data_IF_265249351786
#
_entry.id   IF_265249351786
#
_cell.length_a   1.000
_cell.length_b   1.000
_cell.length_c   1.000
_cell.angle_alpha   90.00
_cell.angle_beta   90.00
_cell.angle_gamma   90.00
#
_symmetry.space_group_name_H-M   'P 1'
#
loop_
_entity.id
_entity.type
_entity.pdbx_description
1 polymer ?
#
# COMPACT_ATOMS: atom_id res chain seq x y z
N UNK A 1 6.83 -32.67 31.68
CA UNK A 1 7.33 -31.34 31.81
C UNK A 1 6.25 -31.10 30.11
N UNK A 2 5.66 -30.49 30.55
CA UNK A 2 4.72 -29.53 29.60
C UNK A 2 5.46 -28.29 29.19
N UNK A 3 5.35 -28.33 27.71
CA UNK A 3 5.30 -27.12 27.04
C UNK A 3 4.04 -26.12 26.40
N UNK A 4 3.60 -25.98 27.04
CA UNK A 4 2.12 -24.86 26.76
C UNK A 4 3.03 -23.78 25.90
N UNK A 5 1.92 -23.29 24.52
CA UNK A 5 2.39 -22.26 23.62
C UNK A 5 2.27 -21.05 25.21
N UNK A 6 3.26 -20.09 24.87
CA UNK A 6 3.80 -19.02 25.98
C UNK A 6 2.76 -18.18 25.57
N UNK A 7 1.82 -17.99 24.51
CA UNK A 7 0.75 -16.71 23.68
C UNK A 7 -0.67 -17.47 24.54
N UNK A 8 -1.08 -18.62 25.49
CA UNK A 8 -2.32 -18.78 25.34
C UNK A 8 -3.04 -18.00 26.19
N UNK A 9 -2.74 -17.46 27.08
CA UNK A 9 -3.58 -16.11 27.69
C UNK A 9 -3.81 -14.95 26.95
N UNK A 10 -3.26 -14.71 25.85
CA UNK A 10 -3.37 -13.64 24.90
C UNK A 10 -5.02 -14.29 23.82
N UNK A 11 -5.07 -15.45 23.71
CA UNK A 11 -6.05 -15.87 23.38
C UNK A 11 -7.39 -15.25 23.06
N UNK A 12 -7.91 -14.86 21.93
CA UNK A 12 -9.67 -13.81 22.36
C UNK A 12 -9.39 -12.67 22.57
N UNK A 13 -8.47 -12.41 23.41
CA UNK A 13 -8.06 -10.58 23.04
C UNK A 13 -7.93 -9.71 21.92
N UNK A 14 -8.33 -8.56 22.13
CA UNK A 14 -8.21 -7.35 21.34
C UNK A 14 -6.89 -7.75 20.67
N UNK A 15 -6.80 -7.34 19.38
CA UNK A 15 -5.51 -7.18 19.14
C UNK A 15 -5.28 -5.49 19.10
N UNK A 16 -3.71 -5.23 20.08
CA UNK A 16 -3.10 -4.26 20.24
C UNK A 16 -3.22 -3.27 18.69
N UNK A 17 -3.09 -2.31 18.59
CA UNK A 17 -2.36 -1.64 17.49
C UNK A 17 -0.54 -1.84 17.37
N UNK A 18 -0.01 -1.20 18.75
CA UNK A 18 0.93 -1.53 18.90
C UNK A 18 1.54 -3.06 18.42
N UNK A 19 0.76 -4.40 18.63
CA UNK A 19 1.59 -5.37 17.87
C UNK A 19 1.77 -5.81 16.21
N UNK A 20 0.39 -4.94 15.79
CA UNK A 20 0.86 -4.68 14.31
C UNK A 20 1.61 -3.70 13.99
N UNK A 21 2.13 -2.62 14.41
CA UNK A 21 3.29 -1.67 14.32
C UNK A 21 4.33 -2.24 14.53
N UNK A 22 4.57 -3.13 15.95
CA UNK A 22 5.86 -4.06 16.09
C UNK A 22 5.87 -5.40 14.80
N UNK A 23 5.02 -5.56 14.65
CA UNK A 23 5.12 -6.99 13.46
C UNK A 23 5.64 -6.17 12.09
N UNK A 24 5.29 -4.98 11.59
CA UNK A 24 5.67 -4.35 10.61
C UNK A 24 6.89 -3.83 10.58
N UNK A 25 7.38 -3.21 11.96
CA UNK A 25 8.94 -3.06 11.65
C UNK A 25 9.70 -4.20 11.71
N UNK A 26 9.25 -5.47 12.72
CA UNK A 26 10.30 -6.75 12.75
C UNK A 26 10.27 -6.67 11.10
N UNK A 27 8.92 -6.96 10.33
CA UNK A 27 8.91 -7.68 8.48
C UNK A 27 10.06 -6.77 7.89
N UNK A 28 9.78 -4.98 8.14
CA UNK A 28 10.54 -4.31 7.09
C UNK A 28 12.11 -4.28 7.53
N UNK A 29 12.81 -4.67 8.67
CA UNK A 29 14.23 -5.22 9.86
C UNK A 29 14.61 -6.66 8.85
N UNK A 30 13.37 -7.48 8.54
CA UNK A 30 14.21 -8.67 7.51
C UNK A 30 14.41 -8.04 6.20
N UNK A 31 13.46 -6.96 5.82
CA UNK A 31 14.10 -6.94 3.83
C UNK A 31 15.01 -6.40 3.61
N UNK A 32 15.79 -6.36 3.44
CA UNK A 32 16.80 -5.40 2.70
C UNK A 32 16.65 -4.46 1.28
N UNK A 33 15.47 -3.42 1.56
CA UNK A 33 15.01 -3.01 0.52
C UNK A 33 14.37 -1.81 1.07
N UNK A 34 15.31 -0.41 0.76
CA UNK A 34 14.92 0.97 1.22
C UNK A 34 13.70 1.72 -0.17
N UNK A 35 13.57 1.01 -0.91
CA UNK A 35 12.71 1.88 -2.16
C UNK A 35 11.27 1.14 -1.64
N UNK A 36 10.74 2.58 -1.98
CA UNK A 36 9.23 2.48 -1.78
C UNK A 36 8.28 2.69 -3.65
N UNK A 37 7.02 2.14 -3.45
CA UNK A 37 6.13 2.84 -4.55
C UNK A 37 5.22 3.43 -4.02
N UNK A 38 5.31 4.83 -4.16
CA UNK A 38 5.08 5.78 -3.11
C UNK A 38 3.76 6.63 -3.38
N UNK A 39 2.66 6.93 -3.44
CA UNK A 39 1.63 7.75 -3.92
C UNK A 39 1.31 9.12 -3.35
N UNK A 40 1.90 9.01 -1.93
CA UNK A 40 0.95 9.39 -1.06
C UNK A 40 -0.23 9.53 -0.52
N UNK A 41 -0.40 8.64 -0.28
CA UNK A 41 -1.80 7.85 -0.20
C UNK A 41 -2.26 7.77 1.15
N UNK A 42 -2.90 7.44 2.29
CA UNK A 42 -2.64 6.50 3.52
C UNK A 42 -1.75 5.66 3.75
N UNK A 43 -2.01 4.52 2.64
CA UNK A 43 -1.13 3.00 3.25
C UNK A 43 0.25 3.34 2.92
N UNK A 44 -0.02 4.34 1.67
CA UNK A 44 2.04 4.00 1.14
C UNK A 44 2.87 5.42 2.38
N UNK A 45 1.98 5.98 3.06
CA UNK A 45 2.66 7.36 3.61
C UNK A 45 2.77 6.64 5.14
N UNK A 46 2.00 5.83 5.43
CA UNK A 46 2.34 4.78 6.98
C UNK A 46 3.36 3.96 6.89
N UNK A 47 3.60 3.51 5.39
CA UNK A 47 4.41 2.59 5.40
C UNK A 47 5.79 3.12 5.71
N UNK A 48 6.03 4.37 4.59
CA UNK A 48 6.83 5.22 4.34
C UNK A 48 7.52 5.73 6.39
N UNK A 49 6.60 6.57 6.68
CA UNK A 49 6.64 6.53 7.93
C UNK A 49 7.17 5.38 8.71
N UNK A 50 7.18 3.98 8.61
CA UNK A 50 7.74 3.00 9.40
C UNK A 50 9.06 2.75 8.83
N UNK A 51 9.21 2.94 7.45
CA UNK A 51 10.00 2.56 6.85
C UNK A 51 11.26 3.49 7.14
N UNK A 52 11.22 4.86 7.32
CA UNK A 52 12.32 5.58 8.21
C UNK A 52 12.34 5.24 9.50
N UNK A 53 12.00 4.19 10.34
CA UNK A 53 12.69 4.23 11.78
C UNK A 53 13.68 2.98 11.46
N UNK A 54 13.46 2.04 10.04
CA UNK A 54 14.02 1.26 10.12
C UNK A 54 15.67 1.52 9.29
N UNK A 55 15.60 2.22 8.42
CA UNK A 55 16.33 2.81 7.07
C UNK A 55 16.72 3.90 7.41
N UNK A 56 18.12 4.34 7.21
CA UNK A 56 18.59 5.84 7.22
C UNK A 56 18.45 6.68 6.34
N UNK A 57 17.90 6.00 5.29
CA UNK A 57 17.50 6.98 3.85
C UNK A 57 16.52 5.82 3.15
N UNK A 58 15.62 6.58 2.80
CA UNK A 58 14.86 5.92 1.98
C UNK A 58 14.57 6.17 0.82
N UNK A 59 14.21 5.81 -0.64
CA UNK A 59 14.05 6.22 -2.02
C UNK A 59 12.32 5.69 -2.35
N UNK A 60 11.64 6.83 -2.55
CA UNK A 60 9.99 7.19 -2.74
C UNK A 60 10.10 7.27 -4.01
N UNK A 61 9.50 6.51 -4.90
CA UNK A 61 9.15 6.86 -6.60
C UNK A 61 7.22 6.38 -6.57
N UNK A 62 7.16 7.95 -7.14
CA UNK A 62 5.70 8.40 -7.48
C UNK A 62 5.79 8.55 -9.09
N UNK A 63 4.47 7.82 -9.57
CA UNK A 63 4.21 7.95 -11.13
C UNK A 63 2.95 8.93 -11.13
N UNK A 64 2.64 10.02 -11.82
CA UNK A 64 1.58 10.56 -11.94
C UNK A 64 1.25 10.89 -13.52
N UNK A 65 -0.20 11.19 -13.52
CA UNK A 65 0.01 12.03 -15.43
C UNK A 65 0.38 13.27 -15.48
N UNK A 66 0.51 14.41 -14.68
CA UNK A 66 1.26 15.44 -14.48
C UNK A 66 1.44 15.87 -13.20
N UNK A 67 2.18 17.04 -13.03
CA UNK A 67 2.77 17.53 -11.96
C UNK A 67 1.56 18.10 -10.91
N UNK A 68 0.17 18.10 -11.82
CA UNK A 68 -1.18 18.13 -10.52
C UNK A 68 -1.51 16.94 -10.36
N UNK A 69 -1.44 15.91 -11.11
CA UNK A 69 -2.14 14.80 -10.26
C UNK A 69 -2.05 14.50 -9.01
N UNK A 70 -3.22 14.20 -8.24
CA UNK A 70 -3.50 13.99 -6.90
C UNK A 70 -1.94 13.42 -5.96
N UNK A 71 -1.74 12.35 -6.85
CA UNK A 71 -0.89 11.66 -6.23
C UNK A 71 0.96 11.87 -5.92
N UNK A 72 1.05 12.88 -7.32
CA UNK A 72 2.25 13.89 -7.27
C UNK A 72 2.21 14.74 -6.02
N UNK A 73 0.68 15.79 -6.24
CA UNK A 73 0.62 16.56 -5.33
C UNK A 73 1.07 15.92 -3.58
N UNK A 74 0.20 14.90 -3.22
CA UNK A 74 0.04 14.48 -2.52
C UNK A 74 1.56 14.17 -1.35
N UNK A 75 2.15 13.00 -2.55
CA UNK A 75 3.45 12.45 -2.53
C UNK A 75 4.75 13.64 -1.58
N UNK A 76 4.45 14.74 -2.79
CA UNK A 76 5.16 15.98 -2.68
C UNK A 76 4.75 16.51 -0.86
N UNK A 77 3.76 16.43 -0.79
CA UNK A 77 3.44 17.34 0.63
C UNK A 77 4.01 16.14 1.69
N UNK A 78 3.76 15.35 1.67
CA UNK A 78 4.29 14.04 2.61
C UNK A 78 5.57 14.07 3.16
N UNK A 79 6.52 14.25 2.17
CA UNK A 79 8.03 14.20 1.85
C UNK A 79 8.56 15.61 1.71
N UNK A 80 8.21 16.65 1.70
CA UNK A 80 8.27 17.93 1.93
C UNK A 80 9.40 18.24 3.78
N UNK A 81 9.18 17.89 4.34
CA UNK A 81 9.88 17.87 5.70
C UNK A 81 10.95 17.07 6.05
N UNK A 82 10.85 15.41 5.12
CA UNK A 82 11.51 14.35 5.81
C UNK A 82 12.82 14.23 4.75
N UNK A 83 13.86 14.67 5.44
CA UNK A 83 15.50 15.05 4.98
C UNK A 83 16.28 13.39 4.53
N UNK A 84 15.86 12.62 5.10
CA UNK A 84 16.27 11.25 5.16
C UNK A 84 15.02 11.00 4.06
N UNK A 85 14.29 11.36 2.87
CA UNK A 85 13.68 10.72 1.79
C UNK A 85 14.03 10.98 0.44
N UNK A 86 14.95 10.46 -0.76
CA UNK A 86 15.04 10.41 -1.64
C UNK A 86 13.61 10.51 -2.92
N UNK A 87 12.83 11.25 -3.19
CA UNK A 87 11.74 11.45 -3.91
C UNK A 87 12.18 11.59 -5.51
N UNK A 88 11.23 10.74 -6.13
CA UNK A 88 11.38 10.08 -7.65
C UNK A 88 10.11 10.18 -8.00
N UNK A 89 9.65 11.66 -8.67
CA UNK A 89 8.27 11.45 -9.48
C UNK A 89 8.70 11.62 -11.12
N UNK A 90 7.72 10.10 -11.37
CA UNK A 90 7.88 10.30 -12.80
C UNK A 90 6.56 10.74 -13.56
N UNK A 91 6.76 11.23 -14.34
CA UNK A 91 5.56 11.81 -15.44
C UNK A 91 5.69 11.33 -16.96
N UNK A 92 4.59 9.99 -17.22
CA UNK A 92 5.06 9.43 -18.63
C UNK A 92 4.45 10.48 -19.61
N UNK A 93 5.78 10.83 -20.38
CA UNK A 93 5.15 11.48 -21.87
C UNK A 93 4.63 10.61 -22.55
N UNK A 94 3.12 11.46 -23.48
CA UNK A 94 2.48 10.70 -24.34
C UNK A 94 3.20 9.80 -25.39
N UNK A 95 4.44 9.92 -25.69
CA UNK A 95 5.11 9.07 -26.51
C UNK A 95 5.29 7.33 -25.74
N UNK A 96 5.68 7.33 -24.05
CA UNK A 96 5.55 6.14 -23.29
C UNK A 96 4.65 5.25 -23.45
N UNK A 97 3.50 6.17 -23.06
CA UNK A 97 1.54 5.96 -22.98
C UNK A 97 1.57 5.46 -24.37
N UNK A 98 1.53 5.57 -25.50
CA UNK A 98 1.03 5.11 -26.58
C UNK A 98 2.06 3.92 -27.06
N UNK A 99 3.47 4.23 -26.83
CA UNK A 99 4.21 2.67 -26.49
C UNK A 99 3.76 1.60 -25.63
N UNK A 100 3.44 2.30 -24.06
CA UNK A 100 3.04 0.92 -23.97
C UNK A 100 1.69 -0.11 -24.23
N UNK A 101 2.44 -0.95 -24.90
CA UNK A 101 1.17 -1.74 -25.78
C UNK A 101 0.29 -2.65 -24.74
N UNK A 102 -0.60 -2.01 -25.28
CA UNK A 102 -2.46 -3.47 -24.54
C UNK A 102 -1.75 -4.99 -25.01
N UNK A 103 -1.55 -5.66 -24.13
CA UNK A 103 -1.65 -7.17 -23.99
C UNK A 103 -2.96 -7.54 -24.34
N UNK A 104 -2.38 -8.47 -25.08
CA UNK A 104 -3.66 -9.69 -24.82
C UNK A 104 -4.23 -10.36 -22.85
N UNK A 105 -5.42 -9.60 -22.69
CA UNK A 105 -5.79 -10.45 -21.34
C UNK A 105 -4.82 -9.18 -20.40
N UNK A 106 -4.71 -8.11 -20.81
CA UNK A 106 -4.72 -7.00 -19.77
C UNK A 106 -5.70 -6.65 -18.97
N UNK A 107 -5.40 -6.24 -17.44
CA UNK A 107 -6.75 -5.45 -17.15
C UNK A 107 -6.19 -4.43 -16.95
N UNK A 108 -7.34 -3.48 -16.51
CA UNK A 108 -7.19 -1.94 -16.55
C UNK A 108 -5.71 -1.44 -15.73
N UNK A 109 -5.03 -0.16 -16.19
CA UNK A 109 -3.84 0.08 -14.94
C UNK A 109 -3.28 -1.31 -15.46
N UNK A 110 -2.89 -1.86 -16.25
CA UNK A 110 -1.37 -3.09 -16.58
C UNK A 110 -0.35 -2.48 -17.10
N UNK A 111 -1.11 -1.60 -18.18
CA UNK A 111 -0.09 -0.53 -18.72
C UNK A 111 0.66 0.29 -18.32
N UNK A 112 0.09 1.18 -17.11
CA UNK A 112 0.58 2.00 -16.23
C UNK A 112 1.59 1.43 -15.18
N UNK A 113 0.90 0.08 -14.30
CA UNK A 113 1.99 -0.47 -13.55
C UNK A 113 3.79 -1.18 -14.73
N UNK A 114 2.96 -1.61 -15.79
CA UNK A 114 4.50 -1.43 -16.71
C UNK A 114 5.30 -0.57 -16.76
N UNK A 115 5.29 0.70 -16.84
CA UNK A 115 5.29 1.86 -17.32
C UNK A 115 6.09 2.21 -16.15
N UNK A 116 5.89 2.15 -15.03
CA UNK A 116 6.40 2.37 -13.57
C UNK A 116 7.33 1.83 -13.19
N UNK A 117 7.20 -0.03 -13.16
CA UNK A 117 7.69 -1.03 -13.21
C UNK A 117 9.49 -0.44 -14.10
N UNK A 118 9.23 -0.48 -15.48
CA UNK A 118 9.84 0.00 -16.45
C UNK A 118 11.35 1.10 -15.64
N UNK A 119 9.90 2.45 -15.19
CA UNK A 119 10.94 3.62 -14.72
C UNK A 119 12.11 3.30 -13.41
N UNK A 120 11.29 2.49 -12.73
CA UNK A 120 12.05 2.17 -10.99
C UNK A 120 12.97 0.78 -11.42
N UNK A 121 12.98 0.00 -12.75
CA UNK A 121 14.13 -0.73 -13.04
C UNK A 121 15.68 -0.16 -13.44
N UNK A 122 15.52 1.92 -13.25
CA UNK A 122 16.80 2.10 -13.83
C UNK A 122 17.57 2.27 -12.82
N UNK A 123 16.63 2.34 -11.38
CA UNK A 123 16.99 3.00 -10.34
C UNK A 123 17.39 1.71 -9.37
N UNK A 124 16.53 0.84 -9.43
CA UNK A 124 16.85 -0.12 -7.91
C UNK A 124 16.36 -1.57 -9.16
N UNK A 125 16.69 -2.67 -8.24
CA UNK A 125 16.18 -3.78 -9.00
C UNK A 125 15.31 -4.59 -7.88
N UNK A 126 14.79 -4.03 -6.97
CA UNK A 126 13.73 -4.28 -5.85
C UNK A 126 13.59 -3.20 -4.73
N UNK A 127 12.00 -3.41 -4.95
CA UNK A 127 10.82 -1.69 -4.45
C UNK A 127 10.24 -2.81 -3.15
N UNK A 128 9.23 -1.99 -2.27
CA UNK A 128 8.24 -2.08 -1.57
C UNK A 128 7.04 -1.63 -1.81
N UNK A 129 6.01 -2.66 -2.49
CA UNK A 129 4.78 -2.02 -2.50
C UNK A 129 3.61 -2.11 -1.38
N UNK A 130 2.36 -1.59 -1.50
CA UNK A 130 1.76 -1.25 -0.25
C UNK A 130 0.40 -2.21 -0.52
N UNK A 131 0.15 -2.96 -1.70
CA UNK A 131 -0.80 -3.65 -2.29
C UNK A 131 -0.92 -4.79 -0.90
N UNK A 132 -2.68 -5.36 -0.67
CA UNK A 132 -3.11 -6.23 -0.17
C UNK A 132 -4.14 -5.00 1.01
N UNK A 133 -3.30 -4.11 1.60
CA UNK A 133 -3.69 -3.55 2.76
C UNK A 133 -5.19 -3.23 2.57
N UNK A 134 -5.85 -2.94 1.22
CA UNK A 134 -6.81 -2.57 1.12
C UNK A 134 -8.45 -3.48 1.30
N UNK A 135 -7.83 -4.93 0.95
CA UNK A 135 -8.36 -6.11 0.80
C UNK A 135 -8.62 -6.49 2.64
N UNK A 136 -7.49 -6.45 3.06
CA UNK A 136 -7.25 -6.22 5.00
C UNK A 136 -7.95 -5.55 5.58
N UNK A 137 -7.53 -4.15 5.45
CA UNK A 137 -8.49 -3.35 6.08
C UNK A 137 -9.72 -2.35 5.58
N UNK A 138 -10.73 -3.01 4.46
CA UNK A 138 -11.67 -2.48 4.19
C UNK A 138 -11.93 -0.86 3.43
N UNK A 139 -10.50 -1.01 2.90
CA UNK A 139 -10.35 0.04 1.75
C UNK A 139 -11.11 0.83 0.63
N UNK A 140 -12.04 -0.10 -0.21
CA UNK A 140 -12.49 -0.05 -1.27
C UNK A 140 -14.25 0.43 -0.43
N UNK A 141 -14.56 1.62 -1.68
CA UNK A 141 -16.01 2.13 -0.99
C UNK A 141 -17.14 1.03 -1.59
N UNK A 142 -16.72 0.00 -1.63
CA UNK A 142 -17.72 -1.26 -1.41
C UNK A 142 -17.72 -1.84 -0.15
N UNK A 143 -16.90 -1.81 0.60
CA UNK A 143 -16.85 -1.87 1.57
C UNK A 143 -17.87 -1.17 3.00
N UNK A 144 -17.36 -0.12 2.58
CA UNK A 144 -18.12 1.70 3.04
C UNK A 144 -19.76 1.48 2.92
N UNK A 145 -19.78 0.80 1.55
CA UNK A 145 -21.18 1.27 1.17
C UNK A 145 -22.05 -0.35 1.94
N UNK A 146 -21.26 -1.92 1.75
CA UNK A 146 -21.76 -2.69 2.42
C UNK A 146 -20.49 -3.60 3.60
N UNK A 147 -20.48 -2.86 4.39
CA UNK A 147 -19.79 -3.19 5.72
C UNK A 147 -19.94 -4.60 6.71
N UNK A 148 -19.79 -6.09 5.85
CA UNK A 148 -20.33 -7.14 5.99
C UNK A 148 -19.78 -7.77 5.49
N UNK A 149 -19.48 -9.00 6.29
CA UNK A 149 -18.47 -10.39 6.16
C UNK A 149 -18.32 -10.50 4.72
N UNK A 150 -19.40 -10.93 3.99
CA UNK A 150 -19.37 -11.31 2.31
C UNK A 150 -18.95 -10.36 1.71
N UNK A 151 -18.82 -9.14 1.53
CA UNK A 151 -18.13 -8.11 1.16
C UNK A 151 -16.45 -8.22 1.25
N UNK A 152 -16.39 -7.70 2.21
CA UNK A 152 -14.86 -8.31 3.05
C UNK A 152 -14.20 -9.69 2.43
N UNK A 153 -14.44 -10.54 2.60
CA UNK A 153 -14.12 -11.86 2.11
C UNK A 153 -14.09 -12.14 0.80
N UNK A 154 -14.99 -11.49 0.22
CA UNK A 154 -15.69 -11.20 -1.39
C UNK A 154 -14.13 -10.73 -2.08
N UNK A 155 -13.39 -9.33 -1.64
CA UNK A 155 -12.08 -8.62 -1.73
C UNK A 155 -11.09 -9.31 -1.45
N UNK A 156 -10.91 -9.78 -0.24
CA UNK A 156 -9.95 -10.89 -0.34
C UNK A 156 -9.91 -11.83 -0.94
N UNK A 157 -10.76 -13.02 -1.00
CA UNK A 157 -10.78 -13.71 -2.27
C UNK A 157 -10.57 -13.46 -3.63
N UNK A 158 -10.78 -12.17 -4.32
CA UNK A 158 -10.31 -11.98 -5.51
C UNK A 158 -8.81 -11.06 -5.27
N UNK A 159 -7.83 -10.80 -4.07
CA UNK A 159 -6.89 -10.29 -4.13
C UNK A 159 -5.92 -11.00 -4.81
N UNK A 160 -5.32 -12.26 -4.98
CA UNK A 160 -4.43 -12.21 -5.87
C UNK A 160 -5.01 -12.62 -7.58
N UNK A 161 -6.16 -13.15 -7.94
CA UNK A 161 -6.72 -12.29 -8.90
C UNK A 161 -6.26 -11.44 -9.76
N UNK A 162 -7.29 -10.79 -8.69
CA UNK A 162 -7.20 -8.81 -9.97
C UNK A 162 -6.24 -8.02 -9.51
N UNK A 163 -4.75 -8.40 -8.33
CA UNK A 163 -4.46 -7.09 -8.01
C UNK A 163 -2.82 -8.03 -7.98
N UNK A 164 -2.91 -9.45 -7.54
CA UNK A 164 -1.42 -9.66 -7.19
C UNK A 164 -1.01 -10.34 -8.38
N UNK A 165 -1.68 -11.28 -9.13
CA UNK A 165 -1.14 -11.62 -10.31
C UNK A 165 -0.77 -10.96 -11.49
N UNK A 166 -1.58 -9.54 -11.53
CA UNK A 166 -1.61 -8.76 -12.95
C UNK A 166 -0.06 -7.53 -12.08
N UNK A 167 -0.25 -7.83 -10.76
CA UNK A 167 1.63 -6.82 -10.49
C UNK A 167 2.42 -7.62 -10.84
N UNK A 168 2.71 -8.66 -10.46
CA UNK A 168 3.67 -9.97 -10.88
C UNK A 168 3.70 -9.81 -12.11
N UNK A 169 2.93 -9.94 -13.27
CA UNK A 169 3.12 -10.01 -14.53
C UNK A 169 3.69 -8.58 -15.26
N UNK A 170 3.86 -7.50 -14.56
CA UNK A 170 4.09 -6.33 -14.93
C UNK A 170 4.96 -5.41 -14.40
N UNK A 171 5.26 -6.17 -13.33
CA UNK A 171 6.87 -5.71 -12.45
C UNK A 171 8.32 -5.98 -13.23
N UNK A 172 7.99 -6.47 -14.17
CA UNK A 172 9.12 -7.62 -14.72
C UNK A 172 10.00 -8.26 -14.03
N UNK A 173 11.43 -7.09 -14.34
CA UNK A 173 12.57 -8.41 -13.16
C UNK A 173 12.70 -7.46 -12.03
N UNK A 174 11.60 -6.63 -11.69
CA UNK A 174 11.84 -5.91 -10.40
C UNK A 174 11.23 -6.98 -9.27
N UNK A 175 11.87 -7.20 -8.45
CA UNK A 175 11.17 -7.74 -7.24
C UNK A 175 10.81 -6.87 -6.25
N UNK A 176 9.28 -7.29 -5.91
CA UNK A 176 8.43 -6.58 -5.19
C UNK A 176 7.99 -7.28 -3.78
N UNK A 177 8.09 -6.24 -2.63
CA UNK A 177 7.96 -6.93 -1.61
C UNK A 177 6.59 -6.50 -1.03
N UNK A 178 5.78 -6.89 -0.57
CA UNK A 178 4.50 -7.03 0.06
C UNK A 178 4.48 -6.71 1.60
N UNK A 179 4.71 -5.89 2.26
CA UNK A 179 5.28 -5.87 4.02
C UNK A 179 3.71 -6.62 4.56
N UNK A 180 2.53 -5.64 3.87
CA UNK A 180 1.09 -5.84 4.26
C UNK A 180 0.54 -7.01 4.28
N UNK A 181 1.31 -8.06 3.50
CA UNK A 181 1.25 -9.47 3.37
C UNK A 181 2.23 -10.41 3.68
N UNK A 182 2.88 -9.92 4.99
CA UNK A 182 3.79 -10.81 5.72
C UNK A 182 2.37 -11.68 6.45
N UNK A 183 3.09 -12.90 6.35
CA UNK A 183 1.94 -14.19 7.58
C UNK A 183 1.74 -13.53 9.24
N UNK A 184 2.51 -13.05 9.82
CA UNK A 184 2.37 -12.63 10.73
C UNK A 184 1.27 -11.30 11.06
N UNK A 185 1.24 -10.43 9.82
CA UNK A 185 0.48 -9.34 10.04
C UNK A 185 -0.71 -9.21 9.63
N UNK A 186 -0.82 -10.59 8.39
CA UNK A 186 -2.22 -11.48 7.90
C UNK A 186 -2.63 -11.85 9.07
N UNK A 187 -2.34 -12.76 9.46
CA UNK A 187 -2.45 -13.57 11.28
C UNK A 187 -3.06 -12.41 12.21
N UNK A 188 -2.37 -11.57 11.86
CA UNK A 188 -3.35 -10.38 13.37
C UNK A 188 -4.32 -9.77 12.66
N UNK A 189 -4.14 -9.36 11.40
CA UNK A 189 -5.42 -8.52 10.29
C UNK A 189 -7.04 -9.55 10.62
N UNK A 190 -6.52 -10.79 10.18
CA UNK A 190 -7.71 -11.77 10.22
C UNK A 190 -8.27 -11.92 10.94
N UNK A 191 -7.58 -11.69 12.57
CA UNK A 191 -8.43 -11.93 14.33
C UNK A 191 -9.19 -10.19 14.30
N UNK A 192 -9.07 -9.42 13.26
CA UNK A 192 -9.49 -7.94 14.06
C UNK A 192 -10.91 -8.10 13.13
N UNK A 193 -12.13 -7.53 14.16
CA UNK A 193 -13.40 -7.23 13.45
C UNK A 193 -13.71 -6.40 12.48
N UNK A 194 -14.48 -6.69 11.75
CA UNK A 194 -14.89 -5.70 10.40
C UNK A 194 -15.08 -4.47 11.15
N UNK A 195 -15.96 -4.72 11.80
CA UNK A 195 -16.91 -3.11 12.58
C UNK A 195 -15.62 -2.44 13.09
N UNK A 196 -14.49 -2.69 13.60
CA UNK A 196 -13.10 -2.03 13.58
C UNK A 196 -12.70 -1.24 12.33
N UNK A 197 -12.29 -2.17 11.34
CA UNK A 197 -12.02 -1.85 10.25
C UNK A 197 -13.07 -1.12 9.17
N UNK A 198 -14.12 -1.06 9.09
CA UNK A 198 -15.10 -0.40 8.21
C UNK A 198 -16.64 -0.03 9.17
N UNK A 199 -16.85 0.77 8.98
CA UNK A 199 -18.39 1.33 8.96
C UNK A 199 -19.06 2.16 7.98
N UNK A 200 -19.92 2.46 7.89
CA UNK A 200 -21.12 3.34 7.24
C UNK A 200 -20.30 5.06 7.05
N UNK A 201 -19.75 5.04 7.79
CA UNK A 201 -18.62 6.82 7.77
C UNK A 201 -17.68 6.72 7.35
N UNK A 202 -16.95 5.63 8.06
CA UNK A 202 -15.39 5.45 7.44
C UNK A 202 -14.82 4.02 7.08
N UNK A 203 -13.94 4.44 6.38
CA UNK A 203 -12.86 2.94 5.69
C UNK A 203 -11.47 3.20 6.43
N UNK A 204 -11.18 2.11 6.60
CA UNK A 204 -9.69 1.60 6.82
C UNK A 204 -9.41 2.65 8.23
N UNK A 205 -10.83 2.76 9.29
CA UNK A 205 -10.69 2.95 10.53
C UNK A 205 -9.19 2.99 11.37
N UNK A 206 -9.10 1.44 11.19
CA UNK A 206 -7.98 1.03 12.04
C UNK A 206 -6.60 1.51 11.52
N UNK A 207 -6.06 2.14 10.27
CA UNK A 207 -5.45 2.17 9.73
C UNK A 207 -5.36 3.70 9.97
N UNK A 208 -6.07 4.00 9.56
CA UNK A 208 -6.53 6.04 10.23
C UNK A 208 -5.94 5.81 11.78
N UNK A 209 -6.52 5.26 12.71
CA UNK A 209 -5.83 5.14 14.10
C UNK A 209 -4.74 4.95 14.30
N UNK A 210 -4.04 4.25 13.13
CA UNK A 210 -2.79 3.79 13.18
C UNK A 210 -2.15 4.89 12.81
N UNK A 211 -2.55 6.26 11.54
CA UNK A 211 -1.50 7.27 11.01
C UNK A 211 -1.89 8.02 11.65
N UNK A 212 -2.59 8.31 12.58
CA UNK A 212 -3.27 9.66 13.90
C UNK A 212 -1.78 10.27 14.41
N UNK A 213 -1.28 11.27 14.08
CA UNK A 213 -0.15 12.03 14.29
C UNK A 213 1.56 11.36 14.03
N UNK A 214 1.08 10.39 13.04
CA UNK A 214 1.97 9.77 12.46
C UNK A 214 2.41 10.32 10.90
N UNK A 215 1.61 10.71 9.89
CA UNK A 215 1.84 11.48 8.78
C UNK A 215 0.80 12.49 8.85
N UNK A 216 0.69 13.34 8.09
CA UNK A 216 0.21 14.75 7.72
C UNK A 216 -1.29 14.39 7.37
N UNK A 217 -2.31 15.54 8.55
CA UNK A 217 -3.96 14.95 8.87
C UNK A 217 -4.14 15.32 7.18
N UNK A 218 -3.83 16.54 6.00
CA UNK A 218 -4.65 16.04 4.56
C UNK A 218 -4.54 14.83 4.09
N UNK A 219 -3.46 13.88 4.88
CA UNK A 219 -3.31 12.68 3.65
C UNK A 219 -4.32 11.43 4.51
N UNK A 220 -4.24 11.73 5.79
CA UNK A 220 -5.89 10.86 6.27
C UNK A 220 -7.23 11.15 6.25
N UNK A 221 -7.30 12.34 5.89
CA UNK A 221 -8.70 12.69 5.29
C UNK A 221 -9.21 12.69 3.72
N UNK A 222 -7.87 12.53 3.10
CA UNK A 222 -7.86 12.28 1.68
C UNK A 222 -9.15 11.28 1.43
N UNK A 223 -9.51 11.62 0.18
CA UNK A 223 -10.35 10.88 -0.62
C UNK A 223 -9.37 10.08 -1.23
N UNK A 224 -9.87 8.56 -1.51
CA UNK A 224 -9.54 7.05 -2.48
C UNK A 224 -9.17 7.63 -3.71
N UNK A 225 -7.42 7.00 -4.38
CA UNK A 225 -7.71 7.34 -5.53
C UNK A 225 -7.27 6.24 -5.77
N UNK A 226 -7.62 5.32 -6.90
CA UNK A 226 -6.79 3.71 -7.44
C UNK A 226 -5.41 4.13 -8.23
N UNK A 227 -4.39 2.98 -8.28
CA UNK A 227 -3.63 3.63 -9.32
C UNK A 227 -4.23 3.21 -10.90
N UNK A 228 -5.22 2.61 -11.17
CA UNK A 228 -5.44 2.39 -12.17
C UNK A 228 -6.15 4.11 -12.57
N UNK A 229 -6.33 4.91 -11.95
CA UNK A 229 -6.69 6.25 -11.65
C UNK A 229 -5.79 7.13 -11.94
N UNK A 230 -4.02 6.72 -12.20
CA UNK A 230 -3.97 7.70 -12.22
C UNK A 230 -3.05 7.99 -13.66
N UNK A 231 -3.84 8.27 -14.51
CA UNK A 231 -4.11 8.32 -16.07
C UNK A 231 -5.74 9.21 -16.09
N UNK A 232 -6.16 8.91 -15.14
CA UNK A 232 -7.84 9.23 -15.97
C UNK A 232 -8.43 10.38 -15.48
N UNK A 233 -7.15 11.36 -13.65
CA UNK A 233 -7.85 12.93 -13.50
C UNK A 233 -7.46 13.88 -14.68
N UNK A 234 -7.82 14.58 -15.37
CA UNK A 234 -7.65 15.54 -15.65
C UNK A 234 -8.01 16.23 -14.97
N UNK A 235 -6.72 17.41 -14.35
CA UNK A 235 -7.33 18.80 -14.19
C UNK A 235 -7.99 19.45 -15.06
#
# INVERSE_FOLDING_TARGET
MIVYPKNWINIGQSIQIKEIENTILQVLSEINCNCISFSGGLDSSLMLYYMLQVYDQVYAFTMGSSEEHPDVEYSKLVVSDLENVVHRVYIPSYKELEIAEFRHGDFEGDKEVRLFYKYVKQYTDEIIACDGIDEFMCGYYSHQDKPYEDTYYTHLRELSGKHLIPLYKNSGDVKVYLPYLDDGLISLFSQIEISRKVDKGCRKKLLVEMADGKIPDEIIHRRKYGFCDVLKIKG
#
